data_IF_561785317089
#
_entry.id   IF_561785317089
#
_cell.length_a   1.000
_cell.length_b   1.000
_cell.length_c   1.000
_cell.angle_alpha   90.00
_cell.angle_beta   90.00
_cell.angle_gamma   90.00
#
_symmetry.space_group_name_H-M   'P 1'
#
loop_
_entity.id
_entity.type
_entity.pdbx_description
1 polymer ?
#
# COMPACT_ATOMS: atom_id res chain seq x y z
N UNK A 1 9.58 25.74 -5.95
CA UNK A 1 8.97 24.15 -5.40
C UNK A 1 9.03 24.43 -3.86
N UNK A 2 7.81 24.89 -3.25
CA UNK A 2 7.68 25.19 -1.77
C UNK A 2 6.16 24.37 -1.72
N UNK A 3 5.69 23.76 -2.91
CA UNK A 3 4.10 23.13 -2.51
C UNK A 3 3.97 21.70 -1.84
N UNK A 4 5.27 21.12 -2.32
CA UNK A 4 5.35 19.36 -1.98
C UNK A 4 5.57 19.07 -0.56
N UNK A 5 6.16 20.03 0.69
CA UNK A 5 6.59 19.62 1.93
C UNK A 5 5.14 19.82 2.89
N UNK A 6 4.18 19.95 2.48
CA UNK A 6 3.13 19.89 3.24
C UNK A 6 2.01 19.32 2.72
N UNK A 7 2.23 18.34 1.36
CA UNK A 7 1.47 16.98 1.51
C UNK A 7 2.08 15.63 1.83
N UNK A 8 0.97 14.99 3.03
CA UNK A 8 1.05 13.86 4.09
C UNK A 8 0.67 12.77 2.71
N UNK A 9 1.37 11.69 3.14
CA UNK A 9 0.60 10.19 2.33
C UNK A 9 1.40 9.13 3.17
N UNK A 10 0.62 8.13 3.51
CA UNK A 10 1.48 6.97 3.74
C UNK A 10 2.75 6.56 3.88
N UNK A 11 2.89 6.55 2.62
CA UNK A 11 4.24 5.71 2.39
C UNK A 11 5.72 6.90 2.29
N UNK A 12 5.16 8.41 2.43
CA UNK A 12 6.09 9.27 3.19
C UNK A 12 6.18 9.17 4.48
N UNK A 13 4.84 9.22 5.22
CA UNK A 13 4.89 8.69 6.57
C UNK A 13 5.80 7.45 7.07
N UNK A 14 5.34 6.02 6.32
CA UNK A 14 6.00 4.68 6.82
C UNK A 14 7.66 5.14 6.09
N UNK A 15 7.97 5.53 5.38
CA UNK A 15 9.54 5.97 4.92
C UNK A 15 10.20 6.69 5.75
N UNK A 16 9.46 7.38 6.46
CA UNK A 16 10.21 8.72 7.35
C UNK A 16 10.01 7.93 8.41
N UNK A 17 9.28 6.85 9.32
CA UNK A 17 9.35 6.03 10.19
C UNK A 17 10.62 5.38 10.13
N UNK A 18 10.52 4.42 9.45
CA UNK A 18 11.60 3.25 8.66
C UNK A 18 13.11 4.15 9.46
N UNK A 19 12.74 5.19 8.52
CA UNK A 19 14.76 5.64 8.66
C UNK A 19 14.28 7.20 8.20
N UNK A 20 14.57 8.29 8.32
CA UNK A 20 14.43 10.03 8.37
C UNK A 20 15.28 9.55 7.25
N UNK A 21 16.63 9.60 7.39
CA UNK A 21 17.90 9.44 6.34
C UNK A 21 17.20 8.67 4.78
N UNK A 22 16.19 7.58 4.97
CA UNK A 22 15.73 7.06 3.78
C UNK A 22 14.97 7.86 3.12
N UNK A 23 13.92 8.71 3.99
CA UNK A 23 12.68 9.39 3.63
C UNK A 23 13.59 11.11 2.39
N UNK A 24 14.80 11.26 3.46
CA UNK A 24 15.07 12.18 2.28
C UNK A 24 15.98 12.06 1.20
N UNK A 25 16.55 10.39 1.17
CA UNK A 25 17.12 9.71 -0.01
C UNK A 25 16.04 10.24 -0.97
N UNK A 26 14.71 9.64 -0.91
CA UNK A 26 13.94 9.36 -1.83
C UNK A 26 12.63 10.33 -2.27
N UNK A 27 12.40 11.43 -1.15
CA UNK A 27 11.71 12.35 -1.74
C UNK A 27 12.40 13.72 -1.92
N UNK A 28 13.45 13.94 -1.03
CA UNK A 28 13.88 15.05 -1.02
C UNK A 28 15.14 15.12 -2.44
N UNK A 29 15.69 14.14 -2.20
CA UNK A 29 17.44 13.51 -3.09
C UNK A 29 16.86 13.01 -4.36
N UNK A 30 15.59 12.62 -4.41
CA UNK A 30 15.53 11.90 -5.90
C UNK A 30 15.86 10.54 -6.02
N UNK A 31 17.10 10.13 -4.74
CA UNK A 31 17.28 8.70 -4.95
C UNK A 31 16.07 7.66 -5.45
N UNK A 32 16.49 6.72 -6.64
CA UNK A 32 15.47 6.01 -7.33
C UNK A 32 16.22 4.27 -6.61
N UNK A 33 15.54 3.82 -5.86
CA UNK A 33 15.22 2.24 -5.71
C UNK A 33 15.65 1.51 -6.60
N UNK A 34 16.61 0.48 -6.73
CA UNK A 34 16.47 -1.06 -7.55
C UNK A 34 15.18 -1.50 -7.50
N UNK A 35 14.76 -2.29 -8.96
CA UNK A 35 13.61 -3.03 -8.58
C UNK A 35 14.61 -4.43 -7.99
N UNK A 36 13.47 -5.02 -7.31
CA UNK A 36 13.38 -6.37 -6.98
C UNK A 36 12.76 -7.54 -7.18
N UNK A 37 12.61 -8.69 -6.84
CA UNK A 37 11.56 -9.69 -7.19
C UNK A 37 10.09 -9.05 -6.48
N UNK A 38 10.46 -8.81 -5.29
CA UNK A 38 9.15 -8.92 -4.48
C UNK A 38 7.93 -7.73 -4.99
N UNK A 39 9.10 -6.52 -5.19
CA UNK A 39 8.40 -5.39 -5.80
C UNK A 39 7.74 -5.13 -7.10
N UNK A 40 8.40 -5.92 -8.24
CA UNK A 40 8.08 -6.28 -9.83
C UNK A 40 6.83 -7.63 -9.52
N UNK A 41 6.86 -8.03 -8.74
CA UNK A 41 5.50 -9.29 -8.29
C UNK A 41 4.32 -8.07 -7.76
N UNK A 42 4.77 -7.41 -6.64
CA UNK A 42 3.98 -6.29 -6.10
C UNK A 42 3.19 -5.18 -7.14
N UNK A 43 3.90 -5.06 -8.15
CA UNK A 43 3.40 -3.85 -8.82
C UNK A 43 2.42 -4.88 -10.14
N UNK A 44 3.11 -6.20 -10.70
CA UNK A 44 2.04 -7.07 -11.44
C UNK A 44 0.64 -7.40 -11.26
N UNK A 45 0.79 -7.76 -9.77
CA UNK A 45 -0.60 -8.02 -9.15
C UNK A 45 -1.40 -7.14 -9.01
N UNK A 46 -1.03 -5.92 -8.51
CA UNK A 46 -2.08 -4.65 -8.00
C UNK A 46 -2.49 -3.80 -10.14
N UNK A 47 -1.39 -4.13 -10.61
CA UNK A 47 -1.78 -3.71 -12.11
C UNK A 47 -2.61 -4.53 -12.59
N UNK A 48 -3.11 -5.53 -12.22
CA UNK A 48 -3.91 -7.00 -12.96
C UNK A 48 -5.09 -6.80 -12.65
N UNK A 49 -4.98 -6.63 -11.30
CA UNK A 49 -6.47 -6.53 -10.43
C UNK A 49 -7.02 -4.95 -10.77
N UNK A 50 -6.15 -4.14 -10.79
CA UNK A 50 -6.71 -2.64 -11.44
C UNK A 50 -7.51 -2.77 -12.84
N UNK A 51 -6.65 -3.34 -13.52
CA UNK A 51 -7.08 -3.77 -14.74
C UNK A 51 -8.25 -4.71 -14.96
N UNK A 52 -8.53 -5.78 -14.34
CA UNK A 52 -9.33 -6.62 -14.20
C UNK A 52 -10.57 -5.86 -13.60
N UNK A 53 -10.67 -5.28 -12.30
CA UNK A 53 -12.12 -4.49 -12.05
C UNK A 53 -12.44 -3.24 -12.75
N UNK A 54 -11.33 -2.42 -13.49
CA UNK A 54 -11.75 -1.57 -14.15
C UNK A 54 -12.54 -2.25 -15.78
N UNK A 55 -12.47 -3.10 -16.00
CA UNK A 55 -12.63 -3.48 -17.36
C UNK A 55 -13.51 -4.67 -17.85
N UNK A 56 -13.53 -5.90 -16.61
CA UNK A 56 -14.29 -6.81 -16.79
C UNK A 56 -15.16 -7.02 -16.15
N UNK A 57 -14.84 -7.79 -14.41
CA UNK A 57 -15.00 -8.26 -13.32
C UNK A 57 -15.86 -9.62 -13.88
N UNK A 58 -15.36 -10.35 -15.05
CA UNK A 58 -15.48 -11.43 -14.93
C UNK A 58 -14.34 -12.36 -14.51
N UNK A 59 -14.43 -13.25 -13.12
CA UNK A 59 -13.05 -13.92 -12.91
C UNK A 59 -12.42 -14.73 -14.02
N UNK A 60 -13.46 -15.18 -14.69
CA UNK A 60 -12.67 -15.99 -16.02
C UNK A 60 -11.75 -14.92 -16.73
N UNK A 61 -11.78 -13.82 -16.73
CA UNK A 61 -10.55 -13.19 -17.62
C UNK A 61 -9.33 -12.86 -16.74
N UNK A 62 -9.14 -12.90 -15.48
CA UNK A 62 -8.39 -12.14 -14.76
C UNK A 62 -6.79 -12.71 -15.07
N UNK A 63 -6.64 -13.84 -15.40
CA UNK A 63 -5.17 -14.57 -15.92
C UNK A 63 -4.87 -13.56 -17.11
N UNK A 64 -6.12 -13.20 -17.79
CA UNK A 64 -5.18 -12.86 -19.50
C UNK A 64 -5.00 -11.44 -18.99
N UNK A 65 -5.23 -10.57 -17.98
CA UNK A 65 -4.63 -9.52 -17.94
C UNK A 65 -3.39 -9.53 -16.70
N UNK A 66 -3.30 -10.67 -16.27
CA UNK A 66 -1.65 -10.77 -15.33
C UNK A 66 -1.02 -11.19 -16.32
N UNK A 67 -1.25 -11.50 -17.33
CA UNK A 67 0.21 -11.63 -19.21
C UNK A 67 0.43 -10.70 -19.17
N UNK A 68 -0.55 -9.67 -19.57
CA UNK A 68 -0.67 -8.00 -19.80
C UNK A 68 0.34 -6.89 -19.31
N UNK A 69 0.06 -7.27 -17.37
CA UNK A 69 0.68 -6.38 -16.62
C UNK A 69 1.47 -6.85 -15.69
N UNK A 70 2.27 -8.02 -16.42
CA UNK A 70 3.72 -8.65 -15.82
C UNK A 70 5.19 -7.46 -16.06
N UNK A 71 5.60 -7.37 -14.77
CA UNK A 71 6.44 -6.76 -15.03
C UNK A 71 8.02 -7.82 -14.80
N UNK A 72 8.44 -8.08 -16.28
CA UNK A 72 9.42 -8.88 -16.56
C UNK A 72 11.07 -8.09 -15.98
N UNK A 73 10.98 -7.33 -15.04
CA UNK A 73 11.70 -6.56 -14.60
C UNK A 73 12.65 -6.48 -13.03
N UNK A 74 13.70 -6.28 -12.47
CA UNK A 74 14.08 -7.07 -10.94
C UNK A 74 14.38 -8.35 -11.01
N UNK A 75 14.63 -9.15 -12.01
CA UNK A 75 14.69 -10.48 -11.00
C UNK A 75 16.48 -10.92 -11.84
N UNK A 76 16.93 -11.44 -11.04
CA UNK A 76 18.64 -12.02 -11.55
C UNK A 76 18.80 -12.78 -12.96
N UNK A 77 17.86 -13.38 -12.79
CA UNK A 77 17.50 -14.43 -14.50
C UNK A 77 15.94 -14.95 -14.82
N UNK A 78 16.31 -15.64 -16.01
CA UNK A 78 15.00 -15.76 -16.63
C UNK A 78 14.11 -16.77 -15.74
N UNK A 79 14.94 -17.91 -14.82
CA UNK A 79 14.44 -18.74 -14.31
C UNK A 79 13.80 -18.13 -12.58
N UNK A 80 14.55 -17.29 -11.98
CA UNK A 80 13.96 -16.31 -11.31
C UNK A 80 13.03 -15.67 -11.70
N UNK A 81 12.81 -15.24 -13.07
CA UNK A 81 11.17 -14.39 -13.22
C UNK A 81 10.33 -15.72 -13.31
N UNK A 82 10.52 -16.62 -13.88
CA UNK A 82 9.75 -17.29 -14.22
C UNK A 82 9.16 -17.87 -12.64
N UNK A 83 9.61 -18.20 -11.53
CA UNK A 83 9.32 -18.63 -10.41
C UNK A 83 8.45 -17.77 -9.69
N UNK A 84 8.79 -16.45 -10.54
CA UNK A 84 8.15 -15.30 -9.24
C UNK A 84 7.08 -15.15 -10.33
N UNK A 85 6.96 -15.25 -11.72
CA UNK A 85 5.56 -15.56 -12.09
C UNK A 85 4.72 -16.72 -12.03
N UNK A 86 5.13 -17.52 -11.84
CA UNK A 86 4.35 -18.81 -11.38
C UNK A 86 3.46 -18.32 -9.74
N UNK A 87 4.54 -17.87 -8.96
CA UNK A 87 4.06 -17.40 -7.44
C UNK A 87 3.09 -16.76 -7.96
N UNK A 88 2.84 -15.48 -8.57
CA UNK A 88 1.70 -14.57 -8.93
C UNK A 88 0.54 -15.41 -9.47
N UNK A 89 1.00 -16.18 -10.09
CA UNK A 89 -0.32 -16.50 -10.99
C UNK A 89 -1.41 -17.35 -10.01
N UNK A 90 -0.42 -18.57 -9.33
CA UNK A 90 -1.16 -19.56 -7.81
C UNK A 90 -1.76 -18.02 -7.15
N UNK A 91 -1.68 -16.83 -6.65
CA UNK A 91 -1.84 -16.20 -6.13
C UNK A 91 -3.70 -15.44 -6.53
N UNK A 92 -3.48 -15.41 -8.14
CA UNK A 92 -4.53 -14.85 -8.76
C UNK A 92 -5.46 -16.40 -9.15
N UNK A 93 -5.33 -17.27 -9.15
CA UNK A 93 -5.85 -18.06 -9.12
C UNK A 93 -6.79 -18.48 -7.95
N UNK A 94 -6.04 -18.23 -6.83
CA UNK A 94 -7.17 -18.37 -5.35
C UNK A 94 -8.15 -17.18 -5.41
N UNK A 95 -7.40 -15.85 -6.32
CA UNK A 95 -8.36 -15.00 -5.93
C UNK A 95 -9.68 -15.16 -6.51
N UNK A 96 -9.29 -15.40 -7.71
CA UNK A 96 -10.41 -15.84 -9.37
C UNK A 96 -11.23 -16.77 -8.74
N UNK A 97 -11.48 -17.73 -8.02
CA UNK A 97 -12.00 -18.81 -7.16
C UNK A 97 -12.92 -17.74 -6.46
N UNK A 98 -12.29 -16.85 -5.51
CA UNK A 98 -13.20 -15.70 -4.66
C UNK A 98 -13.72 -15.00 -4.90
N UNK A 99 -13.72 -14.24 -5.94
CA UNK A 99 -14.20 -13.50 -6.82
C UNK A 99 -15.67 -14.17 -7.42
N UNK A 100 -15.69 -15.56 -8.21
CA UNK A 100 -16.96 -16.14 -8.43
C UNK A 100 -17.99 -15.85 -7.17
N UNK A 101 -17.48 -16.26 -6.01
CA UNK A 101 -18.31 -15.98 -4.56
C UNK A 101 -18.73 -14.59 -4.09
N UNK A 102 -17.71 -13.56 -4.54
CA UNK A 102 -18.48 -11.90 -4.32
C UNK A 102 -19.70 -11.58 -4.67
N UNK A 103 -19.99 -10.99 -3.45
CA UNK A 103 -21.62 -10.43 -3.63
C UNK A 103 -21.87 -8.93 -3.29
N UNK A 104 -20.66 -8.26 -3.02
CA UNK A 104 -20.19 -6.99 -3.34
C UNK A 104 -20.17 -6.34 -4.53
N UNK A 105 -20.58 -5.20 -4.61
CA UNK A 105 -19.66 -4.14 -6.23
C UNK A 105 -19.13 -3.53 -5.88
N UNK A 106 -17.69 -3.69 -7.27
CA UNK A 106 -17.14 -3.04 -7.29
C UNK A 106 -17.28 -1.68 -7.77
N UNK A 107 -17.26 -0.42 -6.71
CA UNK A 107 -17.59 1.16 -7.35
C UNK A 107 -16.58 1.94 -7.88
N UNK A 108 -15.25 1.25 -7.50
CA UNK A 108 -13.79 1.87 -7.88
C UNK A 108 -13.04 1.39 -7.98
N UNK A 109 -11.79 1.51 -8.58
CA UNK A 109 -10.09 0.69 -8.78
C UNK A 109 -9.32 2.54 -8.35
N UNK A 110 -8.14 2.44 -7.68
CA UNK A 110 -7.23 3.44 -7.74
C UNK A 110 -7.66 4.63 -7.20
N UNK A 111 -9.04 4.65 -6.28
CA UNK A 111 -9.44 6.03 -5.94
C UNK A 111 -8.79 6.76 -5.00
N UNK A 112 -8.29 7.84 -6.10
CA UNK A 112 -7.78 9.19 -4.74
C UNK A 112 -8.79 9.66 -3.66
N UNK A 113 -8.15 10.21 -2.52
CA UNK A 113 -8.51 11.14 -1.72
C UNK A 113 -7.90 12.15 -1.01
N UNK A 114 -8.37 13.31 -1.09
CA UNK A 114 -7.84 14.19 -0.68
C UNK A 114 -8.49 15.16 0.31
N UNK A 115 -7.77 15.35 1.68
CA UNK A 115 -8.49 16.51 2.39
C UNK A 115 -7.49 17.13 3.20
N UNK A 116 -8.08 18.20 3.74
CA UNK A 116 -7.18 19.26 4.65
C UNK A 116 -6.85 19.41 5.97
N UNK A 117 -6.17 19.14 6.72
CA UNK A 117 -6.35 18.98 8.32
C UNK A 117 -5.41 19.91 8.52
N UNK A 118 -5.28 20.89 9.58
CA UNK A 118 -4.17 21.25 10.44
C UNK A 118 -3.29 22.56 9.21
N UNK A 119 -3.52 22.60 8.50
CA UNK A 119 -2.37 23.34 7.40
C UNK A 119 -1.93 22.38 6.60
N UNK A 120 -2.05 20.96 6.31
CA UNK A 120 -1.63 19.88 6.01
C UNK A 120 -2.56 18.96 4.92
N UNK A 121 -2.69 19.09 3.92
CA UNK A 121 -2.62 18.01 2.59
C UNK A 121 -2.58 16.65 2.89
N UNK A 122 -3.35 15.64 3.38
CA UNK A 122 -3.26 14.47 3.41
C UNK A 122 -4.16 13.69 1.84
N UNK A 123 -3.65 12.94 1.43
CA UNK A 123 -3.39 12.02 0.05
C UNK A 123 -3.18 10.54 -0.21
N UNK A 124 -3.95 10.23 -0.30
CA UNK A 124 -4.12 9.02 -0.55
C UNK A 124 -4.85 8.04 -1.71
N UNK A 125 -4.10 6.82 -2.01
CA UNK A 125 -4.75 5.78 -3.22
C UNK A 125 -5.04 4.66 -2.70
N UNK A 126 -6.44 4.55 -2.51
CA UNK A 126 -6.97 2.99 -2.52
C UNK A 126 -7.42 2.24 -3.33
N UNK A 127 -6.56 1.18 -3.69
CA UNK A 127 -6.82 -0.07 -4.75
C UNK A 127 -7.86 -0.30 -5.58
N UNK A 128 -9.07 -0.74 -4.11
CA UNK A 128 -10.39 -1.20 -4.38
C UNK A 128 -11.32 -0.43 -3.64
N UNK A 129 -12.50 0.19 -4.35
CA UNK A 129 -13.75 0.33 -3.09
C UNK A 129 -14.95 -0.50 -3.54
N UNK A 130 -15.82 -0.81 -2.45
CA UNK A 130 -16.92 -1.89 -2.76
C UNK A 130 -18.10 -1.36 -2.08
N UNK A 131 -19.16 -1.30 -2.77
CA UNK A 131 -20.48 -1.49 -2.53
C UNK A 131 -20.81 -2.58 -1.91
N UNK A 132 -21.25 -3.29 -0.82
CA UNK A 132 -21.57 -3.77 0.23
C UNK A 132 -22.98 -4.14 0.21
N UNK A 133 -23.84 -5.73 -0.18
CA UNK A 133 -25.26 -5.32 0.09
C UNK A 133 -25.87 -4.71 1.15
N UNK A 134 -25.66 -4.93 2.42
CA UNK A 134 -26.20 -4.04 3.66
C UNK A 134 -26.19 -2.51 3.07
N UNK A 135 -25.28 -2.01 2.16
CA UNK A 135 -25.17 -0.61 2.09
C UNK A 135 -24.16 0.43 2.27
N UNK A 136 -23.52 -0.36 3.32
CA UNK A 136 -21.73 0.12 3.66
C UNK A 136 -20.66 -0.59 2.83
N UNK A 137 -19.85 0.54 3.30
CA UNK A 137 -18.39 0.38 2.20
C UNK A 137 -17.48 -0.25 2.66
N UNK A 138 -16.78 -1.17 1.41
CA UNK A 138 -15.40 -1.87 2.16
C UNK A 138 -14.33 -1.01 1.04
N UNK A 139 -13.61 -0.34 1.83
CA UNK A 139 -12.15 -0.32 1.18
C UNK A 139 -10.94 -1.50 1.44
N UNK A 140 -10.22 -1.49 0.56
CA UNK A 140 -9.73 -2.70 0.51
C UNK A 140 -7.87 -2.25 0.06
N UNK A 141 -6.93 -2.83 0.51
CA UNK A 141 -5.71 -2.51 -0.06
C UNK A 141 -4.78 -4.13 0.05
N UNK A 142 -4.63 -4.55 -1.29
CA UNK A 142 -4.05 -5.53 -1.57
C UNK A 142 -2.57 -5.68 -0.87
N UNK A 143 -2.44 -6.84 -0.79
CA UNK A 143 -0.98 -7.38 -0.09
C UNK A 143 -0.52 -8.43 -0.70
N UNK A 144 0.42 -8.56 -1.16
CA UNK A 144 1.30 -9.44 -1.94
C UNK A 144 2.65 -10.43 -1.08
N UNK A 145 2.65 -9.55 -0.14
CA UNK A 145 3.53 -10.35 1.09
C UNK A 145 3.67 -11.67 1.72
N UNK A 146 4.78 -12.53 2.32
CA UNK A 146 4.59 -13.61 2.62
C UNK A 146 4.68 -13.24 4.02
N UNK A 147 5.42 -12.93 4.08
CA UNK A 147 6.07 -12.32 5.76
C UNK A 147 5.13 -11.41 6.40
N UNK A 148 4.30 -11.76 6.81
CA UNK A 148 2.96 -10.53 7.15
C UNK A 148 2.94 -11.56 8.87
N UNK A 149 2.71 -10.73 9.78
CA UNK A 149 2.31 -11.34 10.97
C UNK A 149 0.44 -10.94 11.08
N UNK A 150 -0.03 -11.89 11.07
CA UNK A 150 -1.53 -11.57 11.04
C UNK A 150 -1.88 -11.58 12.11
N UNK A 151 -1.07 -11.91 13.60
CA UNK A 151 -1.74 -11.45 15.03
C UNK A 151 -1.91 -9.95 14.95
N UNK A 152 -1.04 -8.85 14.62
CA UNK A 152 -1.49 -7.40 14.70
C UNK A 152 -2.63 -7.07 14.66
N UNK A 153 -3.64 -6.32 15.64
CA UNK A 153 -4.89 -5.76 15.37
C UNK A 153 -4.79 -4.97 14.07
N UNK A 154 -6.05 -5.20 12.98
CA UNK A 154 -5.90 -4.62 11.93
C UNK A 154 -6.29 -2.88 12.11
N UNK A 155 -6.71 -2.42 13.36
CA UNK A 155 -7.13 -0.96 14.03
C UNK A 155 -5.62 -0.07 14.30
N UNK A 156 -4.63 -1.22 14.26
CA UNK A 156 -3.38 -0.57 14.83
C UNK A 156 -2.68 -0.31 13.31
N UNK A 157 -3.17 -0.63 12.65
CA UNK A 157 -2.52 -0.04 10.93
C UNK A 157 -3.04 1.04 10.55
N UNK A 158 -1.59 2.35 10.48
CA UNK A 158 -1.95 3.18 10.53
C UNK A 158 -2.29 3.59 8.94
N UNK A 159 -2.39 2.90 7.58
CA UNK A 159 -2.48 2.78 6.24
C UNK A 159 -4.26 2.75 6.24
N UNK A 160 -4.61 1.67 6.97
CA UNK A 160 -5.74 1.47 6.53
C UNK A 160 -6.81 2.24 7.40
N UNK A 161 -6.03 3.24 8.69
CA UNK A 161 -6.36 4.06 9.37
C UNK A 161 -6.93 5.54 8.56
N UNK A 162 -5.77 5.62 7.86
CA UNK A 162 -5.54 6.80 7.24
C UNK A 162 -6.50 6.86 5.73
N UNK A 163 -6.73 5.56 5.72
CA UNK A 163 -7.66 5.42 4.26
C UNK A 163 -9.05 5.41 5.01
N UNK A 164 -9.32 4.62 5.89
CA UNK A 164 -10.81 4.96 6.58
C UNK A 164 -11.25 6.72 6.81
N UNK A 165 -10.16 7.40 7.22
CA UNK A 165 -10.39 8.69 7.87
C UNK A 165 -10.25 9.13 6.50
N UNK A 166 -9.89 8.99 4.93
CA UNK A 166 -9.93 9.66 4.05
C UNK A 166 -11.42 9.33 3.26
N UNK A 167 -11.98 8.12 3.00
CA UNK A 167 -13.07 7.63 2.81
C UNK A 167 -14.14 8.58 3.50
N UNK A 168 -13.67 9.05 4.77
CA UNK A 168 -15.44 9.50 6.02
C UNK A 168 -15.07 10.94 5.35
N UNK A 169 -14.12 11.67 5.50
CA UNK A 169 -13.60 13.04 4.87
C UNK A 169 -13.55 13.59 3.76
N UNK A 170 -12.95 12.55 2.31
CA UNK A 170 -13.14 12.80 1.41
C UNK A 170 -14.97 12.85 0.60
N UNK A 171 -14.73 11.43 1.40
CA UNK A 171 -15.80 10.82 0.33
C UNK A 171 -17.61 10.94 1.04
N UNK A 172 -17.18 11.82 2.12
CA UNK A 172 -18.45 11.44 3.24
C UNK A 172 -18.81 9.90 3.53
N UNK A 173 -18.31 8.95 3.23
CA UNK A 173 -18.78 7.50 3.53
C UNK A 173 -18.59 7.36 4.92
N UNK A 174 -20.15 7.33 5.63
CA UNK A 174 -19.54 7.18 7.21
C UNK A 174 -19.33 5.74 7.93
N UNK A 175 -20.21 5.03 6.87
CA UNK A 175 -20.16 3.73 7.69
C UNK A 175 -19.87 2.45 6.48
N UNK A 176 -18.92 1.56 7.27
CA UNK A 176 -17.51 0.49 5.84
C UNK A 176 -16.20 -0.02 6.88
N UNK A 177 -16.19 -0.75 6.10
CA UNK A 177 -14.67 -1.23 6.88
C UNK A 177 -13.44 -1.01 6.10
N UNK A 178 -12.05 -0.98 6.75
CA UNK A 178 -11.46 -1.15 6.18
C UNK A 178 -10.63 -2.60 6.07
N UNK A 179 -10.18 -3.15 4.95
CA UNK A 179 -9.43 -4.48 4.61
C UNK A 179 -8.36 -4.47 4.13
N UNK A 180 -7.03 -5.26 4.82
CA UNK A 180 -5.96 -5.62 4.05
C UNK A 180 -6.81 -6.90 3.47
N UNK A 181 -6.20 -7.33 2.06
CA UNK A 181 -6.69 -8.89 1.18
C UNK A 181 -5.17 -9.10 1.17
N UNK A 182 -4.28 -10.44 1.87
CA UNK A 182 -3.60 -10.62 1.55
C UNK A 182 -3.38 -12.08 0.28
N UNK A 183 -2.87 -11.27 -0.53
CA UNK A 183 -3.23 -12.63 -1.88
C UNK A 183 -2.72 -13.48 -1.89
N UNK A 184 -1.70 -13.44 -1.17
CA UNK A 184 -0.81 -14.85 -0.89
C UNK A 184 -0.93 -15.95 -0.52
N UNK A 185 -1.78 -15.84 0.71
CA UNK A 185 -2.82 -16.55 1.25
C UNK A 185 -4.54 -16.49 1.10
N UNK A 186 -4.97 -15.56 0.41
CA UNK A 186 -6.39 -15.56 -0.22
C UNK A 186 -7.23 -15.43 0.93
N UNK A 187 -6.84 -14.03 1.79
CA UNK A 187 -7.46 -13.91 3.01
C UNK A 187 -7.39 -12.25 3.30
N UNK A 188 -8.86 -12.35 3.98
CA UNK A 188 -8.94 -11.02 4.33
C UNK A 188 -8.92 -10.30 5.71
N UNK A 189 -8.40 -9.74 5.96
CA UNK A 189 -8.50 -9.03 7.44
C UNK A 189 -8.77 -7.44 7.80
N UNK A 190 -10.38 -7.36 8.02
CA UNK A 190 -11.23 -6.08 8.17
C UNK A 190 -11.04 -5.56 9.33
N UNK A 191 -11.70 -3.97 9.60
CA UNK A 191 -11.84 -3.61 10.70
C UNK A 191 -12.89 -2.27 10.23
N UNK A 192 -14.11 -2.56 11.35
CA UNK A 192 -14.79 -1.28 11.04
C UNK A 192 -14.26 0.31 10.91
N UNK A 193 -14.36 1.54 10.11
CA UNK A 193 -13.66 2.42 10.40
C UNK A 193 -14.09 3.38 11.40
N UNK A 194 -15.10 3.14 12.10
CA UNK A 194 -15.61 3.45 13.83
C UNK A 194 -14.34 3.07 14.78
N UNK A 195 -13.64 2.04 14.75
CA UNK A 195 -12.89 1.14 15.47
C UNK A 195 -11.20 1.84 15.16
N UNK A 196 -10.99 2.42 14.20
CA UNK A 196 -10.08 3.37 14.20
C UNK A 196 -9.64 4.76 15.03
N UNK A 197 -8.70 5.16 15.77
CA UNK A 197 -8.69 6.50 16.18
C UNK A 197 -8.30 7.41 15.28
N UNK A 198 -8.93 8.04 15.03
CA UNK A 198 -8.59 9.27 14.04
C UNK A 198 -7.86 10.50 14.13
N UNK A 199 -8.37 10.53 15.60
CA UNK A 199 -7.38 11.92 16.05
C UNK A 199 -5.36 11.35 16.46
N UNK A 200 -5.67 10.14 16.54
CA UNK A 200 -3.94 9.26 17.14
C UNK A 200 -3.81 9.21 15.52
N UNK A 201 -4.29 9.27 14.57
CA UNK A 201 -3.56 8.93 13.21
C UNK A 201 -3.38 10.39 12.48
N UNK A 202 -4.26 11.22 12.79
CA UNK A 202 -3.97 12.23 12.47
C UNK A 202 -3.02 13.08 13.04
N UNK A 203 -2.98 13.26 14.11
CA UNK A 203 -1.51 13.26 14.98
C UNK A 203 0.04 12.91 14.76
N UNK A 204 0.00 11.36 14.44
CA UNK A 204 0.80 10.63 13.87
C UNK A 204 1.55 10.98 12.43
N UNK A 205 0.70 11.52 11.59
CA UNK A 205 0.88 11.98 10.61
C UNK A 205 1.59 13.84 10.47
N UNK A 206 0.91 14.58 11.27
CA UNK A 206 1.21 15.76 11.23
C UNK A 206 2.46 15.84 12.06
N UNK A 207 2.91 15.33 13.16
CA UNK A 207 4.05 14.87 14.23
C UNK A 207 5.28 14.42 13.08
N UNK A 208 5.19 13.56 12.12
CA UNK A 208 6.11 13.36 11.11
C UNK A 208 6.63 14.32 10.01
N UNK A 209 5.08 15.27 9.75
CA UNK A 209 5.17 16.24 8.79
C UNK A 209 6.15 17.48 9.90
N UNK A 210 5.61 18.00 10.79
CA UNK A 210 6.52 18.88 11.03
C UNK A 210 8.12 18.57 11.31
N UNK A 211 8.54 17.19 11.84
CA UNK A 211 10.03 16.76 11.83
C UNK A 211 10.79 16.60 10.23
N UNK A 212 9.22 16.71 9.03
CA UNK A 212 10.37 16.72 7.90
C UNK A 212 10.09 18.42 7.34
N UNK A 213 9.40 19.16 7.83
CA UNK A 213 9.58 20.89 8.01
C UNK A 213 10.94 21.20 8.91
N UNK A 214 10.98 20.59 9.66
CA UNK A 214 12.20 20.99 10.70
C UNK A 214 13.67 20.58 10.09
N UNK A 215 13.60 19.27 9.07
CA UNK A 215 14.39 18.87 8.14
C UNK A 215 15.54 18.04 9.17
N UNK A 216 14.56 16.88 9.38
CA UNK A 216 15.22 16.27 11.12
C UNK A 216 15.13 14.65 10.43
N UNK A 217 16.73 14.78 8.98
CA UNK A 217 17.30 13.73 8.77
C UNK A 217 18.04 12.60 9.06
N UNK A 218 17.83 12.20 10.48
CA UNK A 218 18.74 11.10 11.33
C UNK A 218 18.47 10.13 10.42
N UNK A 219 19.82 8.94 10.70
CA UNK A 219 19.92 7.75 9.93
C UNK A 219 18.89 6.53 11.21
N UNK A 220 17.97 5.53 10.50
CA UNK A 220 17.83 4.30 11.80
C UNK A 220 18.70 3.36 11.57
N UNK A 221 19.59 3.15 11.98
CA UNK A 221 20.65 1.87 12.30
C UNK A 221 19.75 0.72 12.46
N UNK A 222 18.78 0.37 12.86
CA UNK A 222 18.29 -0.81 13.09
C UNK A 222 17.40 -0.96 11.91
N UNK A 223 17.36 0.22 11.20
CA UNK A 223 16.21 -0.32 9.71
C UNK A 223 17.13 -0.80 8.83
N UNK A 224 18.84 -0.50 8.61
CA UNK A 224 20.00 -0.71 7.95
C UNK A 224 20.16 -1.76 6.72
N UNK A 225 19.94 -3.32 7.69
CA UNK A 225 20.01 -4.52 7.27
C UNK A 225 18.58 -4.77 5.81
N UNK A 226 17.84 -3.89 6.05
CA UNK A 226 16.68 -3.78 5.57
C UNK A 226 16.46 -2.67 4.41
N UNK A 227 16.92 -1.80 4.35
CA UNK A 227 17.24 -0.78 3.86
C UNK A 227 17.65 -1.08 2.16
N UNK A 228 16.82 0.00 1.25
CA UNK A 228 17.10 -0.46 -0.33
C UNK A 228 18.53 0.23 -0.28
N UNK A 229 18.81 1.53 0.13
CA UNK A 229 20.22 1.68 -0.28
C UNK A 229 21.57 1.94 1.20
N UNK A 230 21.28 0.40 2.20
CA UNK A 230 22.18 0.41 2.40
C UNK A 230 23.71 -0.18 1.96
N UNK A 231 24.13 -0.52 0.41
CA UNK A 231 25.22 -0.60 0.02
C UNK A 231 25.74 0.92 -0.20
N UNK A 232 24.96 1.87 -0.52
CA UNK A 232 25.26 3.38 -0.86
C UNK A 232 24.71 4.52 -0.12
N UNK A 233 24.44 3.54 1.17
CA UNK A 233 24.25 4.97 2.75
C UNK A 233 25.65 4.90 3.23
N UNK A 234 26.28 5.95 3.33
CA UNK A 234 27.44 6.35 4.18
C UNK A 234 27.23 6.28 5.55
N UNK A 235 26.10 6.27 6.19
CA UNK A 235 25.71 6.01 7.42
C UNK A 235 25.00 4.62 7.78
N UNK A 236 25.29 3.71 6.68
CA UNK A 236 25.06 2.70 7.07
C UNK A 236 25.79 1.68 7.80
N UNK A 237 24.90 0.77 8.72
CA UNK A 237 25.70 -0.29 9.42
C UNK A 237 24.50 -1.57 9.57
N UNK A 238 25.88 -2.29 9.14
CA UNK A 238 25.10 -3.87 8.51
C UNK A 238 25.48 -4.52 9.82
N UNK A 239 24.99 -5.55 10.01
CA UNK A 239 25.85 -6.84 11.32
C UNK A 239 26.70 -7.46 10.42
N UNK A 240 27.65 -7.93 11.13
CA UNK A 240 28.38 -8.74 10.92
C UNK A 240 28.31 -10.19 10.85
#
# INVERSE_FOLDING_TARGET
>A
MQSDVRELNYSKIKTYQECPLLYKYKYIDGKREGLVPASSLGVSIHRTLEEYHSRSNDPSELLSYYDDCWLGAGYASAGEQMEWYLKGKKMLEMYEQAEYERKSVVDSTEREFIFEEGGWIFRGKIDRTDKLPDGSWEIIDYKTGTDVDLSIPVTDSLQLGIYAVGARRAWNIQKGKATFYFTAFNTRRSAPFEDFDEEKIIRTFTEVGQKIEAQEFSPNHAHCAQCPFNTRCAQAVLPE
#
